data_IF_069058777321
#
_entry.id   IF_069058777321
#
_cell.length_a   1.000
_cell.length_b   1.000
_cell.length_c   1.000
_cell.angle_alpha   90.00
_cell.angle_beta   90.00
_cell.angle_gamma   90.00
#
_symmetry.space_group_name_H-M   'P 1'
#
loop_
_entity.id
_entity.type
_entity.pdbx_description
1 polymer ?
2 non-polymer ?
3 non-polymer ?
4 non-polymer ?
5 water ?
#
# COMPACT_ATOMS: atom_id res chain seq x y z
N UNK A 7 10.52 18.66 -2.41
CA UNK A 7 10.75 20.03 -1.99
C UNK A 7 9.82 20.47 -0.86
N UNK A 8 8.53 20.48 -1.15
CA UNK A 8 7.52 20.95 -0.20
C UNK A 8 7.00 19.85 0.72
N UNK A 9 6.59 20.22 1.93
CA UNK A 9 6.06 19.25 2.88
C UNK A 9 4.72 18.70 2.39
N UNK A 10 4.39 17.46 2.80
CA UNK A 10 3.12 16.83 2.46
C UNK A 10 2.85 16.69 0.95
N UNK A 11 3.92 16.53 0.19
CA UNK A 11 3.81 16.45 -1.26
C UNK A 11 4.06 15.03 -1.78
N UNK A 12 3.67 14.04 -0.99
CA UNK A 12 3.84 12.66 -1.40
C UNK A 12 3.22 12.35 -2.76
N UNK A 13 2.02 12.84 -3.01
CA UNK A 13 1.37 12.58 -4.29
C UNK A 13 2.20 13.10 -5.46
N UNK A 14 2.74 14.31 -5.32
CA UNK A 14 3.56 14.88 -6.38
C UNK A 14 4.83 14.08 -6.55
N UNK A 15 5.40 13.64 -5.45
CA UNK A 15 6.64 12.87 -5.50
C UNK A 15 6.45 11.52 -6.17
N UNK A 16 5.33 10.85 -5.87
CA UNK A 16 5.06 9.56 -6.47
C UNK A 16 4.78 9.75 -7.95
N UNK A 17 3.98 10.76 -8.25
CA UNK A 17 3.63 11.08 -9.63
C UNK A 17 4.90 11.34 -10.44
N UNK A 18 5.85 12.07 -9.85
CA UNK A 18 7.11 12.36 -10.52
C UNK A 18 7.90 11.08 -10.80
N UNK A 19 7.99 10.21 -9.79
CA UNK A 19 8.66 8.93 -9.97
C UNK A 19 8.03 8.13 -11.11
N UNK A 20 6.71 8.17 -11.21
CA UNK A 20 6.00 7.38 -12.20
C UNK A 20 6.17 7.94 -13.61
N UNK A 21 6.01 9.25 -13.72
CA UNK A 21 5.93 9.90 -15.03
C UNK A 21 7.29 10.34 -15.55
N UNK A 22 8.21 10.63 -14.62
CA UNK A 22 9.48 11.23 -14.97
C UNK A 22 10.66 10.27 -14.87
N UNK A 23 10.39 9.00 -14.54
CA UNK A 23 11.44 7.99 -14.46
C UNK A 23 10.94 6.67 -15.00
N UNK A 24 11.85 5.73 -15.22
CA UNK A 24 11.48 4.40 -15.70
C UNK A 24 11.80 3.35 -14.65
N UNK A 25 12.15 3.82 -13.45
CA UNK A 25 12.52 2.94 -12.35
C UNK A 25 11.34 2.15 -11.84
N UNK A 26 11.60 0.92 -11.42
CA UNK A 26 10.62 0.14 -10.69
C UNK A 26 10.56 0.71 -9.27
N UNK A 27 9.38 1.19 -8.88
CA UNK A 27 9.21 1.79 -7.56
C UNK A 27 8.91 0.70 -6.55
N UNK A 28 9.87 0.42 -5.68
CA UNK A 28 9.75 -0.66 -4.71
C UNK A 28 9.20 -0.17 -3.40
N UNK A 29 8.04 -0.72 -3.01
CA UNK A 29 7.31 -0.26 -1.84
C UNK A 29 7.13 -1.38 -0.83
N UNK A 30 7.92 -1.36 0.25
CA UNK A 30 7.72 -2.35 1.31
C UNK A 30 6.38 -2.12 1.97
N UNK A 31 5.68 -3.20 2.27
CA UNK A 31 4.39 -3.11 2.93
C UNK A 31 4.59 -2.89 4.41
N UNK A 32 4.09 -1.76 4.89
CA UNK A 32 4.19 -1.39 6.30
C UNK A 32 2.79 -1.26 6.89
N UNK A 33 2.69 -1.31 8.22
CA UNK A 33 1.37 -1.46 8.83
C UNK A 33 1.21 -0.70 10.13
N UNK A 34 2.29 -0.12 10.61
CA UNK A 34 2.23 0.66 11.84
C UNK A 34 3.41 1.63 11.85
N UNK A 35 3.60 2.32 12.96
CA UNK A 35 4.64 3.33 13.05
C UNK A 35 6.01 2.72 13.04
N UNK A 36 6.15 1.57 13.68
CA UNK A 36 7.46 0.93 13.79
C UNK A 36 7.90 0.38 12.44
N UNK A 37 7.02 -0.33 11.76
CA UNK A 37 7.37 -0.85 10.44
C UNK A 37 7.65 0.30 9.47
N UNK A 38 6.81 1.35 9.50
CA UNK A 38 7.03 2.46 8.60
C UNK A 38 8.36 3.18 8.91
N UNK A 39 8.64 3.38 10.19
CA UNK A 39 9.86 4.09 10.58
C UNK A 39 11.09 3.30 10.13
N UNK A 40 11.00 1.98 10.18
CA UNK A 40 12.11 1.12 9.75
C UNK A 40 12.35 1.20 8.24
N UNK A 41 11.27 1.19 7.47
CA UNK A 41 11.40 1.35 6.03
C UNK A 41 12.03 2.69 5.69
N UNK A 42 11.66 3.73 6.44
CA UNK A 42 12.20 5.07 6.22
C UNK A 42 13.68 5.14 6.60
N UNK A 43 14.03 4.48 7.70
CA UNK A 43 15.40 4.40 8.19
C UNK A 43 16.30 3.85 7.10
N UNK A 44 15.76 2.91 6.34
CA UNK A 44 16.56 2.19 5.35
C UNK A 44 16.56 2.84 3.97
N UNK A 45 15.80 3.92 3.79
CA UNK A 45 15.87 4.71 2.59
C UNK A 45 14.98 4.29 1.44
N UNK A 46 13.95 3.49 1.71
CA UNK A 46 13.00 3.17 0.65
C UNK A 46 12.38 4.45 0.11
N UNK A 47 12.16 4.48 -1.20
CA UNK A 47 11.74 5.69 -1.90
C UNK A 47 10.22 5.85 -1.87
N UNK A 48 9.53 4.78 -1.49
CA UNK A 48 8.09 4.80 -1.39
C UNK A 48 7.68 3.67 -0.48
N UNK A 49 6.59 3.86 0.25
CA UNK A 49 6.08 2.87 1.18
C UNK A 49 4.68 2.45 0.75
N UNK A 50 4.28 1.26 1.20
CA UNK A 50 2.93 0.78 0.95
C UNK A 50 2.25 0.44 2.27
N UNK A 51 1.06 0.96 2.49
CA UNK A 51 0.33 0.59 3.69
C UNK A 51 -0.65 -0.52 3.37
N UNK A 52 -0.38 -1.71 3.90
CA UNK A 52 -1.25 -2.85 3.73
C UNK A 52 -2.54 -2.75 4.56
N UNK A 53 -3.65 -3.09 3.93
CA UNK A 53 -4.92 -3.19 4.62
C UNK A 53 -4.95 -4.38 5.58
N UNK A 54 -4.46 -5.52 5.11
CA UNK A 54 -4.39 -6.69 5.97
C UNK A 54 -3.55 -6.40 7.21
N UNK A 55 -2.41 -5.75 7.00
CA UNK A 55 -1.52 -5.42 8.12
C UNK A 55 -2.16 -4.41 9.06
N UNK A 56 -2.80 -3.40 8.49
CA UNK A 56 -3.47 -2.39 9.28
C UNK A 56 -4.54 -3.05 10.17
N UNK A 57 -5.30 -3.98 9.59
CA UNK A 57 -6.36 -4.66 10.33
C UNK A 57 -5.77 -5.54 11.45
N UNK A 58 -4.72 -6.28 11.13
CA UNK A 58 -4.08 -7.14 12.13
C UNK A 58 -3.52 -6.33 13.29
N UNK A 59 -2.84 -5.24 12.98
CA UNK A 59 -2.14 -4.46 14.00
C UNK A 59 -3.05 -3.48 14.75
N UNK A 60 -3.82 -2.68 14.03
CA UNK A 60 -4.69 -1.71 14.69
C UNK A 60 -5.92 -2.36 15.33
N UNK A 61 -6.36 -3.48 14.79
CA UNK A 61 -7.60 -4.11 15.27
C UNK A 61 -7.46 -5.54 15.77
N UNK A 62 -6.34 -6.20 15.50
CA UNK A 62 -6.18 -7.59 15.92
C UNK A 62 -7.15 -8.54 15.23
N UNK A 63 -7.52 -8.21 13.99
CA UNK A 63 -8.51 -8.98 13.26
C UNK A 63 -8.01 -9.41 11.87
N UNK A 64 -8.68 -10.39 11.27
CA UNK A 64 -8.34 -10.86 9.93
C UNK A 64 -8.82 -9.88 8.85
N UNK A 65 -8.28 -10.02 7.65
CA UNK A 65 -8.54 -9.08 6.56
C UNK A 65 -9.90 -9.39 5.92
N UNK A 66 -10.97 -9.12 6.64
CA UNK A 66 -12.32 -9.47 6.21
C UNK A 66 -13.26 -8.28 6.24
N UNK A 67 -12.79 -7.15 5.70
CA UNK A 67 -13.61 -5.94 5.63
C UNK A 67 -14.02 -5.44 7.00
N UNK A 68 -13.13 -5.60 7.97
CA UNK A 68 -13.37 -5.21 9.34
C UNK A 68 -12.86 -3.79 9.60
N UNK A 69 -11.65 -3.51 9.10
CA UNK A 69 -11.15 -2.15 9.08
C UNK A 69 -11.99 -1.37 8.07
N UNK A 70 -12.37 -0.16 8.46
CA UNK A 70 -13.20 0.68 7.61
C UNK A 70 -12.47 1.98 7.39
N UNK A 71 -13.14 2.97 6.79
CA UNK A 71 -12.46 4.23 6.47
C UNK A 71 -11.69 4.84 7.64
N UNK A 72 -12.33 4.93 8.80
CA UNK A 72 -11.70 5.63 9.91
C UNK A 72 -10.35 5.02 10.30
N UNK A 73 -10.32 3.69 10.44
CA UNK A 73 -9.09 2.98 10.79
C UNK A 73 -8.03 3.13 9.71
N UNK A 74 -8.44 2.94 8.46
CA UNK A 74 -7.51 3.01 7.34
C UNK A 74 -6.95 4.42 7.17
N UNK A 75 -7.81 5.42 7.20
CA UNK A 75 -7.34 6.80 7.09
C UNK A 75 -6.44 7.17 8.27
N UNK A 76 -6.84 6.81 9.47
CA UNK A 76 -6.01 7.13 10.63
C UNK A 76 -4.60 6.54 10.50
N UNK A 77 -4.51 5.28 10.07
CA UNK A 77 -3.22 4.65 9.93
C UNK A 77 -2.40 5.32 8.82
N UNK A 78 -3.04 5.59 7.70
CA UNK A 78 -2.34 6.19 6.56
C UNK A 78 -1.88 7.61 6.87
N UNK A 79 -2.74 8.35 7.55
CA UNK A 79 -2.42 9.72 7.95
C UNK A 79 -1.20 9.70 8.87
N UNK A 80 -1.20 8.79 9.82
CA UNK A 80 -0.04 8.63 10.69
C UNK A 80 1.23 8.30 9.89
N UNK A 81 1.16 7.28 9.06
CA UNK A 81 2.36 6.83 8.38
C UNK A 81 2.89 7.84 7.36
N UNK A 82 1.99 8.38 6.52
CA UNK A 82 2.40 9.31 5.48
C UNK A 82 3.15 10.52 6.01
N UNK A 83 2.87 10.88 7.25
CA UNK A 83 3.31 12.17 7.77
C UNK A 83 4.34 12.10 8.89
N UNK A 84 4.89 10.91 9.12
CA UNK A 84 5.95 10.77 10.12
C UNK A 84 7.07 11.73 9.78
N UNK A 85 7.33 11.88 8.48
CA UNK A 85 8.25 12.87 7.96
C UNK A 85 7.50 13.66 6.89
N UNK A 86 7.21 14.94 7.16
CA UNK A 86 6.51 15.77 6.18
C UNK A 86 7.27 15.85 4.86
N UNK A 87 8.57 15.56 4.89
CA UNK A 87 9.37 15.60 3.68
C UNK A 87 9.79 14.20 3.26
N UNK A 88 9.11 13.20 3.80
CA UNK A 88 9.50 11.81 3.58
C UNK A 88 8.95 11.18 2.32
N UNK A 89 9.11 9.86 2.20
CA UNK A 89 8.75 9.10 1.00
C UNK A 89 7.23 9.05 0.83
N UNK A 90 6.77 9.01 -0.44
CA UNK A 90 5.33 8.90 -0.66
C UNK A 90 4.76 7.59 -0.12
N UNK A 91 3.47 7.61 0.22
CA UNK A 91 2.78 6.43 0.72
C UNK A 91 1.67 6.05 -0.23
N UNK A 92 1.74 4.82 -0.72
CA UNK A 92 0.60 4.22 -1.39
C UNK A 92 -0.17 3.42 -0.35
N UNK A 93 -1.46 3.64 -0.25
CA UNK A 93 -2.25 2.96 0.76
C UNK A 93 -3.39 2.17 0.15
N UNK A 94 -3.61 0.98 0.65
CA UNK A 94 -4.80 0.19 0.36
C UNK A 94 -6.00 1.08 0.65
N UNK A 95 -6.96 1.11 -0.26
CA UNK A 95 -8.26 1.72 0.06
C UNK A 95 -9.38 0.73 -0.21
N UNK A 96 -9.03 -0.54 -0.32
CA UNK A 96 -10.03 -1.59 -0.43
C UNK A 96 -11.06 -1.29 -1.50
N UNK A 97 -12.34 -1.32 -1.14
CA UNK A 97 -13.38 -1.03 -2.11
C UNK A 97 -13.91 0.39 -2.02
N UNK A 98 -13.29 1.20 -1.16
CA UNK A 98 -13.77 2.55 -0.95
C UNK A 98 -14.74 2.66 0.22
N UNK A 99 -15.01 1.53 0.87
CA UNK A 99 -15.78 1.48 2.12
C UNK A 99 -17.27 1.81 1.96
N UNK A 100 -17.80 1.65 0.76
CA UNK A 100 -19.21 1.90 0.55
C UNK A 100 -19.50 2.21 -0.89
N UNK A 101 -20.61 2.89 -1.15
CA UNK A 101 -20.93 3.32 -2.51
C UNK A 101 -20.07 4.49 -2.94
N UNK A 102 -20.40 5.09 -4.09
CA UNK A 102 -19.63 6.19 -4.67
C UNK A 102 -19.40 7.32 -3.67
N UNK A 103 -20.39 7.61 -2.83
CA UNK A 103 -20.23 8.69 -1.84
C UNK A 103 -19.06 8.39 -0.90
N UNK A 104 -18.95 7.14 -0.49
CA UNK A 104 -17.88 6.73 0.40
C UNK A 104 -16.54 6.62 -0.32
N UNK A 105 -16.57 6.19 -1.58
CA UNK A 105 -15.33 6.11 -2.34
C UNK A 105 -14.75 7.51 -2.44
N UNK A 106 -15.61 8.48 -2.76
CA UNK A 106 -15.16 9.86 -2.92
C UNK A 106 -14.64 10.39 -1.60
N UNK A 107 -15.34 10.09 -0.52
CA UNK A 107 -14.95 10.55 0.80
C UNK A 107 -13.58 9.97 1.15
N UNK A 108 -13.41 8.70 0.81
CA UNK A 108 -12.16 7.99 1.10
C UNK A 108 -11.00 8.65 0.36
N UNK A 109 -11.18 8.88 -0.93
CA UNK A 109 -10.13 9.50 -1.71
C UNK A 109 -9.84 10.89 -1.18
N UNK A 110 -10.90 11.63 -0.87
CA UNK A 110 -10.75 12.97 -0.34
C UNK A 110 -9.97 12.95 0.96
N UNK A 111 -10.32 12.03 1.86
CA UNK A 111 -9.60 11.92 3.13
C UNK A 111 -8.15 11.51 2.96
N UNK A 112 -7.89 10.54 2.08
CA UNK A 112 -6.51 10.12 1.81
C UNK A 112 -5.70 11.29 1.25
N UNK A 113 -6.29 12.01 0.30
CA UNK A 113 -5.61 13.16 -0.31
C UNK A 113 -5.24 14.22 0.74
N UNK A 114 -6.24 14.58 1.56
CA UNK A 114 -6.06 15.54 2.65
C UNK A 114 -4.96 15.10 3.60
N UNK A 115 -4.86 13.79 3.81
CA UNK A 115 -3.92 13.22 4.76
C UNK A 115 -2.52 13.02 4.19
N UNK A 116 -2.27 13.57 3.00
CA UNK A 116 -0.94 13.47 2.43
C UNK A 116 -0.61 12.15 1.78
N UNK A 117 -1.61 11.29 1.61
CA UNK A 117 -1.38 9.99 0.98
C UNK A 117 -1.12 10.21 -0.51
N UNK A 118 -0.14 9.49 -1.05
CA UNK A 118 0.34 9.72 -2.42
C UNK A 118 -0.51 9.01 -3.43
N UNK A 119 -1.02 7.85 -3.05
CA UNK A 119 -1.83 7.05 -3.94
C UNK A 119 -2.53 5.93 -3.19
N UNK A 120 -3.40 5.22 -3.88
CA UNK A 120 -4.16 4.13 -3.25
C UNK A 120 -4.70 3.20 -4.32
N UNK A 121 -4.85 1.94 -3.94
CA UNK A 121 -5.50 0.99 -4.84
C UNK A 121 -6.92 0.68 -4.43
N UNK A 122 -7.77 0.67 -5.45
CA UNK A 122 -9.22 0.52 -5.31
C UNK A 122 -9.63 -0.69 -6.11
N UNK A 123 -10.36 -1.61 -5.49
CA UNK A 123 -10.61 -2.92 -6.07
C UNK A 123 -12.07 -3.16 -6.42
N UNK A 124 -12.30 -4.26 -7.13
CA UNK A 124 -13.63 -4.61 -7.59
C UNK A 124 -14.30 -5.72 -6.78
N UNK A 125 -13.78 -6.00 -5.59
CA UNK A 125 -14.41 -6.99 -4.72
C UNK A 125 -15.75 -6.48 -4.21
N UNK A 126 -16.65 -7.40 -3.87
CA UNK A 126 -17.87 -7.01 -3.23
C UNK A 126 -17.51 -6.39 -1.89
N UNK A 127 -18.35 -5.50 -1.40
CA UNK A 127 -18.02 -4.75 -0.18
C UNK A 127 -17.59 -5.66 0.96
N UNK A 128 -18.27 -6.79 1.10
CA UNK A 128 -17.86 -7.79 2.08
C UNK A 128 -16.66 -8.55 1.52
N UNK A 129 -15.54 -7.85 1.38
CA UNK A 129 -14.33 -8.37 0.73
C UNK A 129 -13.48 -9.29 1.62
N UNK A 130 -12.31 -9.64 1.11
CA UNK A 130 -11.37 -10.50 1.81
C UNK A 130 -10.00 -10.46 1.14
N UNK A 131 -8.94 -10.87 1.97
CA UNK A 131 -7.57 -10.94 1.34
C UNK A 131 -7.60 -11.57 -0.09
N UNK A 137 -13.49 -15.44 -3.51
CA UNK A 137 -13.39 -13.99 -3.67
C UNK A 137 -14.24 -13.52 -4.84
N UNK A 138 -15.38 -12.92 -4.53
CA UNK A 138 -16.34 -12.48 -5.54
C UNK A 138 -16.12 -11.01 -5.90
N UNK A 139 -16.37 -10.67 -7.15
CA UNK A 139 -16.27 -9.28 -7.59
C UNK A 139 -17.60 -8.74 -8.07
N UNK A 140 -17.74 -7.42 -8.03
CA UNK A 140 -18.94 -6.75 -8.54
C UNK A 140 -18.89 -6.70 -10.06
N UNK A 141 -19.97 -6.27 -10.69
CA UNK A 141 -20.00 -6.15 -12.14
C UNK A 141 -18.97 -5.14 -12.62
N UNK A 142 -18.60 -5.23 -13.88
CA UNK A 142 -17.71 -4.24 -14.49
C UNK A 142 -18.28 -2.84 -14.27
N UNK A 143 -19.55 -2.66 -14.56
CA UNK A 143 -20.19 -1.35 -14.39
C UNK A 143 -20.12 -0.86 -12.96
N UNK A 144 -20.36 -1.72 -11.99
CA UNK A 144 -20.34 -1.29 -10.59
C UNK A 144 -18.91 -0.92 -10.19
N UNK A 145 -17.94 -1.68 -10.69
CA UNK A 145 -16.54 -1.33 -10.46
C UNK A 145 -16.24 0.06 -11.00
N UNK A 146 -16.66 0.32 -12.22
CA UNK A 146 -16.37 1.60 -12.87
C UNK A 146 -17.01 2.79 -12.16
N UNK A 147 -18.14 2.55 -11.49
CA UNK A 147 -18.75 3.55 -10.63
C UNK A 147 -17.79 3.96 -9.51
N UNK A 148 -17.11 2.96 -8.93
CA UNK A 148 -16.09 3.24 -7.93
C UNK A 148 -14.94 4.05 -8.51
N UNK A 149 -14.41 3.59 -9.63
CA UNK A 149 -13.28 4.27 -10.24
C UNK A 149 -13.67 5.70 -10.59
N UNK A 150 -14.84 5.88 -11.19
CA UNK A 150 -15.28 7.22 -11.58
C UNK A 150 -15.40 8.16 -10.39
N UNK A 151 -15.97 7.66 -9.31
CA UNK A 151 -16.11 8.44 -8.09
C UNK A 151 -14.75 8.87 -7.58
N UNK A 152 -13.80 7.93 -7.58
CA UNK A 152 -12.45 8.21 -7.13
C UNK A 152 -11.73 9.23 -8.01
N UNK A 153 -11.77 9.03 -9.32
CA UNK A 153 -11.08 9.94 -10.23
C UNK A 153 -11.66 11.35 -10.17
N UNK A 154 -12.99 11.45 -10.16
CA UNK A 154 -13.64 12.76 -10.10
C UNK A 154 -13.21 13.52 -8.86
N UNK A 155 -13.02 12.79 -7.77
CA UNK A 155 -12.62 13.40 -6.51
C UNK A 155 -11.20 13.96 -6.60
N UNK A 156 -10.27 13.15 -7.09
CA UNK A 156 -8.90 13.60 -7.12
C UNK A 156 -8.76 14.79 -8.09
N UNK A 157 -9.60 14.82 -9.12
CA UNK A 157 -9.58 15.93 -10.06
C UNK A 157 -10.19 17.18 -9.43
N UNK A 158 -11.34 17.02 -8.81
CA UNK A 158 -12.03 18.10 -8.10
C UNK A 158 -11.07 18.77 -7.11
N UNK A 159 -10.20 17.96 -6.52
CA UNK A 159 -9.28 18.45 -5.50
C UNK A 159 -7.93 18.86 -6.10
N UNK A 160 -7.82 18.82 -7.43
CA UNK A 160 -6.62 19.28 -8.11
C UNK A 160 -5.40 18.60 -7.55
N UNK A 161 -5.52 17.29 -7.36
CA UNK A 161 -4.46 16.50 -6.73
C UNK A 161 -3.73 15.58 -7.71
N UNK A 162 -2.45 15.34 -7.42
CA UNK A 162 -1.61 14.43 -8.21
C UNK A 162 -1.78 12.99 -7.73
N UNK A 163 -2.69 12.79 -6.79
CA UNK A 163 -2.98 11.47 -6.22
C UNK A 163 -2.98 10.38 -7.30
N UNK A 164 -2.21 9.32 -7.07
CA UNK A 164 -2.09 8.22 -8.02
C UNK A 164 -3.13 7.15 -7.71
N UNK A 165 -4.14 7.03 -8.56
CA UNK A 165 -5.17 6.03 -8.32
C UNK A 165 -4.80 4.76 -9.03
N UNK A 166 -4.72 3.67 -8.27
CA UNK A 166 -4.39 2.36 -8.80
C UNK A 166 -5.66 1.54 -8.88
N UNK A 167 -6.03 1.12 -10.08
CA UNK A 167 -7.22 0.31 -10.24
C UNK A 167 -6.85 -1.16 -10.07
N UNK A 168 -7.38 -1.78 -9.02
CA UNK A 168 -7.07 -3.16 -8.74
C UNK A 168 -8.21 -4.07 -9.17
N UNK A 169 -7.89 -5.17 -9.82
CA UNK A 169 -8.92 -6.16 -10.11
C UNK A 169 -8.59 -7.49 -9.46
N UNK A 170 -9.57 -8.02 -8.76
CA UNK A 170 -9.51 -9.33 -8.13
C UNK A 170 -10.30 -10.36 -8.94
N UNK A 171 -10.52 -10.06 -10.23
CA UNK A 171 -11.43 -10.86 -11.03
C UNK A 171 -10.81 -12.15 -11.58
N UNK A 172 -9.49 -12.26 -11.52
CA UNK A 172 -8.80 -13.39 -12.14
C UNK A 172 -9.39 -14.70 -11.65
N UNK A 173 -9.45 -14.86 -10.33
CA UNK A 173 -9.94 -16.07 -9.70
C UNK A 173 -11.26 -16.55 -10.30
N UNK A 174 -12.27 -15.69 -10.29
CA UNK A 174 -13.62 -16.11 -10.66
C UNK A 174 -14.01 -15.84 -12.11
N UNK A 175 -13.31 -14.92 -12.77
CA UNK A 175 -13.71 -14.47 -14.10
C UNK A 175 -12.63 -14.67 -15.16
N UNK A 176 -11.38 -14.78 -14.75
CA UNK A 176 -10.32 -15.09 -15.68
C UNK A 176 -9.52 -13.90 -16.15
N UNK A 177 -8.50 -14.19 -16.95
CA UNK A 177 -7.53 -13.18 -17.36
C UNK A 177 -8.14 -12.12 -18.27
N UNK A 178 -8.80 -12.55 -19.34
CA UNK A 178 -9.36 -11.59 -20.30
C UNK A 178 -10.22 -10.55 -19.58
N UNK A 179 -11.10 -11.01 -18.70
CA UNK A 179 -11.95 -10.12 -17.91
C UNK A 179 -11.12 -9.10 -17.12
N UNK A 180 -10.02 -9.55 -16.54
CA UNK A 180 -9.15 -8.67 -15.76
C UNK A 180 -8.58 -7.59 -16.66
N UNK A 181 -8.09 -8.00 -17.82
CA UNK A 181 -7.49 -7.05 -18.75
C UNK A 181 -8.51 -6.02 -19.20
N UNK A 182 -9.75 -6.47 -19.43
CA UNK A 182 -10.79 -5.57 -19.91
C UNK A 182 -11.21 -4.58 -18.82
N UNK A 183 -11.26 -5.04 -17.59
CA UNK A 183 -11.56 -4.16 -16.46
C UNK A 183 -10.49 -3.11 -16.29
N UNK A 184 -9.22 -3.51 -16.44
CA UNK A 184 -8.12 -2.55 -16.30
C UNK A 184 -8.16 -1.53 -17.42
N UNK A 185 -8.46 -1.99 -18.63
CA UNK A 185 -8.60 -1.08 -19.76
C UNK A 185 -9.71 -0.09 -19.54
N UNK A 186 -10.85 -0.58 -19.04
CA UNK A 186 -11.96 0.29 -18.74
C UNK A 186 -11.58 1.29 -17.65
N UNK A 187 -10.93 0.80 -16.60
CA UNK A 187 -10.52 1.65 -15.49
C UNK A 187 -9.55 2.73 -15.95
N UNK A 188 -8.61 2.33 -16.82
CA UNK A 188 -7.70 3.27 -17.43
C UNK A 188 -8.46 4.42 -18.09
N UNK A 189 -9.49 4.08 -18.86
CA UNK A 189 -10.25 5.07 -19.62
C UNK A 189 -11.02 6.00 -18.70
N UNK A 190 -11.41 5.50 -17.53
CA UNK A 190 -12.14 6.31 -16.56
C UNK A 190 -11.19 7.21 -15.78
N UNK A 191 -9.90 6.97 -15.92
CA UNK A 191 -8.92 7.89 -15.37
C UNK A 191 -7.96 7.33 -14.33
N UNK A 192 -7.98 6.02 -14.15
CA UNK A 192 -7.02 5.41 -13.23
C UNK A 192 -5.62 5.58 -13.79
N UNK A 193 -4.65 5.75 -12.90
CA UNK A 193 -3.26 6.04 -13.28
C UNK A 193 -2.38 4.80 -13.46
N UNK A 194 -2.76 3.72 -12.77
CA UNK A 194 -1.95 2.51 -12.73
C UNK A 194 -2.91 1.33 -12.57
N UNK A 195 -2.52 0.16 -13.08
CA UNK A 195 -3.36 -1.00 -12.95
C UNK A 195 -2.73 -2.05 -12.05
N UNK A 196 -3.57 -2.80 -11.34
CA UNK A 196 -3.09 -3.90 -10.51
C UNK A 196 -3.94 -5.12 -10.76
N UNK A 197 -3.36 -6.10 -11.45
CA UNK A 197 -4.03 -7.37 -11.62
C UNK A 197 -3.57 -8.21 -10.44
N UNK A 198 -4.49 -8.45 -9.51
CA UNK A 198 -4.15 -9.13 -8.27
C UNK A 198 -3.96 -10.63 -8.49
N UNK A 199 -2.92 -11.20 -7.87
CA UNK A 199 -2.75 -12.64 -7.83
C UNK A 199 -2.48 -13.37 -9.15
N UNK A 200 -1.43 -12.96 -9.85
CA UNK A 200 -1.01 -13.67 -11.05
C UNK A 200 -0.84 -15.14 -10.70
N UNK A 201 -0.95 -16.00 -11.70
CA UNK A 201 -0.80 -17.42 -11.49
C UNK A 201 0.56 -17.90 -11.97
N UNK A 202 1.21 -17.08 -12.80
CA UNK A 202 2.52 -17.42 -13.34
C UNK A 202 3.27 -16.16 -13.71
N UNK A 203 4.60 -16.26 -13.78
CA UNK A 203 5.42 -15.15 -14.23
C UNK A 203 5.10 -14.77 -15.68
N UNK A 204 4.88 -15.78 -16.52
CA UNK A 204 4.52 -15.52 -17.92
C UNK A 204 3.28 -14.63 -17.99
N UNK A 205 2.27 -14.96 -17.18
CA UNK A 205 1.01 -14.21 -17.15
C UNK A 205 1.21 -12.77 -16.66
N UNK A 206 2.17 -12.58 -15.76
CA UNK A 206 2.46 -11.24 -15.26
C UNK A 206 3.07 -10.39 -16.37
N UNK A 207 4.03 -10.94 -17.09
CA UNK A 207 4.65 -10.21 -18.19
C UNK A 207 3.60 -9.92 -19.25
N UNK A 208 2.66 -10.85 -19.42
CA UNK A 208 1.63 -10.73 -20.45
C UNK A 208 0.67 -9.58 -20.16
N UNK A 209 0.32 -9.43 -18.88
CA UNK A 209 -0.57 -8.34 -18.48
C UNK A 209 0.10 -7.00 -18.72
N UNK A 210 1.37 -6.90 -18.35
CA UNK A 210 2.12 -5.68 -18.63
C UNK A 210 2.06 -5.37 -20.13
N UNK A 211 2.34 -6.38 -20.96
CA UNK A 211 2.36 -6.15 -22.40
C UNK A 211 0.98 -5.75 -22.92
N UNK A 212 -0.07 -6.34 -22.35
CA UNK A 212 -1.42 -6.07 -22.80
C UNK A 212 -1.84 -4.64 -22.55
N UNK A 213 -1.28 -4.02 -21.51
CA UNK A 213 -1.72 -2.70 -21.09
C UNK A 213 -0.70 -1.60 -21.38
N UNK A 214 0.51 -2.00 -21.77
CA UNK A 214 1.54 -1.03 -22.10
C UNK A 214 0.97 0.03 -23.05
N UNK A 215 1.40 1.29 -22.91
CA UNK A 215 2.40 1.76 -21.95
C UNK A 215 1.78 2.18 -20.61
N UNK A 216 0.54 1.81 -20.34
CA UNK A 216 -0.09 2.19 -19.08
C UNK A 216 0.59 1.38 -17.97
N UNK A 217 1.04 2.07 -16.91
CA UNK A 217 1.87 1.39 -15.88
C UNK A 217 1.07 0.37 -15.07
N UNK A 218 1.71 -0.74 -14.74
CA UNK A 218 1.13 -1.70 -13.81
C UNK A 218 1.92 -1.75 -12.50
N UNK A 219 1.23 -2.24 -11.48
CA UNK A 219 1.82 -2.45 -10.17
C UNK A 219 1.69 -3.93 -9.85
N UNK A 220 2.79 -4.53 -9.39
CA UNK A 220 2.84 -5.94 -9.05
C UNK A 220 2.69 -6.06 -7.54
N UNK A 221 1.71 -6.82 -7.08
CA UNK A 221 1.56 -7.05 -5.64
C UNK A 221 2.17 -8.37 -5.22
N UNK A 222 3.35 -8.31 -4.61
CA UNK A 222 4.03 -9.49 -4.12
C UNK A 222 3.52 -9.83 -2.72
N UNK A 223 2.93 -11.01 -2.54
CA UNK A 223 2.42 -11.40 -1.23
C UNK A 223 3.32 -12.45 -0.63
N UNK A 224 4.06 -12.07 0.40
CA UNK A 224 5.03 -12.99 0.97
C UNK A 224 4.35 -14.23 1.53
N UNK A 225 4.79 -15.39 1.04
CA UNK A 225 4.26 -16.69 1.47
C UNK A 225 2.81 -16.91 1.06
N UNK A 226 2.36 -16.14 0.06
CA UNK A 226 1.01 -16.28 -0.46
C UNK A 226 0.91 -17.31 -1.55
N UNK A 227 -0.08 -17.15 -2.43
CA UNK A 227 -0.36 -18.14 -3.46
C UNK A 227 -0.01 -17.65 -4.86
N UNK A 228 0.85 -16.65 -4.93
CA UNK A 228 1.32 -16.14 -6.21
C UNK A 228 2.80 -16.45 -6.36
N UNK A 229 3.27 -16.60 -7.62
CA UNK A 229 4.66 -16.93 -7.91
C UNK A 229 5.62 -15.95 -7.24
N UNK A 230 6.77 -16.44 -6.82
CA UNK A 230 7.80 -15.59 -6.25
C UNK A 230 8.53 -14.85 -7.37
N UNK A 231 8.33 -13.55 -7.44
CA UNK A 231 8.97 -12.71 -8.44
C UNK A 231 9.93 -11.75 -7.77
N UNK A 232 11.19 -11.75 -8.21
CA UNK A 232 12.18 -10.85 -7.60
C UNK A 232 12.03 -9.44 -8.15
N UNK A 233 12.67 -8.48 -7.48
CA UNK A 233 12.63 -7.09 -7.92
C UNK A 233 13.17 -6.98 -9.34
N UNK A 234 14.27 -7.66 -9.61
CA UNK A 234 14.90 -7.59 -10.92
C UNK A 234 14.03 -8.26 -11.98
N UNK A 235 13.36 -9.35 -11.62
CA UNK A 235 12.43 -10.01 -12.52
C UNK A 235 11.26 -9.11 -12.87
N UNK A 236 10.71 -8.43 -11.87
CA UNK A 236 9.57 -7.56 -12.08
C UNK A 236 9.93 -6.38 -12.97
N UNK A 237 11.12 -5.81 -12.73
CA UNK A 237 11.55 -4.68 -13.53
C UNK A 237 11.67 -5.10 -14.98
N UNK A 238 12.33 -6.23 -15.22
CA UNK A 238 12.51 -6.74 -16.56
C UNK A 238 11.18 -7.01 -17.25
N UNK A 239 10.16 -7.36 -16.47
CA UNK A 239 8.81 -7.61 -16.99
C UNK A 239 8.11 -6.33 -17.43
N UNK A 240 8.58 -5.18 -16.95
CA UNK A 240 7.98 -3.92 -17.32
C UNK A 240 7.09 -3.30 -16.27
N UNK A 241 7.00 -3.90 -15.09
CA UNK A 241 6.21 -3.30 -14.01
C UNK A 241 6.81 -1.97 -13.58
N UNK A 242 5.97 -1.03 -13.15
CA UNK A 242 6.46 0.27 -12.72
C UNK A 242 6.41 0.44 -11.20
N UNK A 243 5.53 -0.30 -10.54
CA UNK A 243 5.50 -0.29 -9.09
C UNK A 243 5.44 -1.73 -8.61
N UNK A 244 6.11 -2.02 -7.49
CA UNK A 244 5.98 -3.34 -6.90
C UNK A 244 5.81 -3.16 -5.41
N UNK A 245 4.71 -3.68 -4.88
CA UNK A 245 4.50 -3.58 -3.44
C UNK A 245 4.69 -4.94 -2.78
N UNK A 246 5.10 -4.90 -1.52
CA UNK A 246 5.40 -6.12 -0.79
C UNK A 246 4.49 -6.19 0.41
N UNK A 247 3.29 -6.71 0.18
CA UNK A 247 2.19 -6.69 1.13
C UNK A 247 2.53 -7.09 2.55
N UNK A 248 3.17 -8.25 2.70
CA UNK A 248 3.40 -8.82 4.02
C UNK A 248 4.86 -8.78 4.42
N UNK A 249 5.61 -7.85 3.84
CA UNK A 249 7.05 -7.75 4.04
C UNK A 249 7.47 -7.47 5.47
N UNK A 250 6.63 -6.80 6.24
CA UNK A 250 6.97 -6.52 7.62
C UNK A 250 6.08 -7.25 8.62
N UNK A 251 4.81 -7.46 8.28
CA UNK A 251 3.90 -8.11 9.21
C UNK A 251 4.36 -9.55 9.48
N UNK A 252 4.73 -10.25 8.42
CA UNK A 252 5.14 -11.65 8.55
C UNK A 252 6.41 -11.85 9.40
N UNK A 253 7.52 -11.16 9.07
CA UNK A 253 8.69 -11.36 9.93
C UNK A 253 8.45 -10.84 11.36
N UNK A 254 7.60 -9.83 11.51
CA UNK A 254 7.30 -9.35 12.85
C UNK A 254 6.64 -10.47 13.65
N UNK A 255 5.68 -11.15 13.04
CA UNK A 255 4.99 -12.24 13.72
C UNK A 255 5.96 -13.37 14.10
N UNK A 256 6.76 -13.81 13.14
CA UNK A 256 7.70 -14.90 13.39
C UNK A 256 8.62 -14.57 14.56
N UNK A 257 9.13 -13.33 14.58
CA UNK A 257 10.05 -12.90 15.64
C UNK A 257 9.37 -12.77 17.00
N UNK A 258 8.19 -12.15 17.01
CA UNK A 258 7.43 -12.01 18.23
C UNK A 258 7.12 -13.38 18.80
N UNK A 259 6.70 -14.29 17.93
CA UNK A 259 6.33 -15.62 18.40
C UNK A 259 7.52 -16.38 18.98
N UNK A 260 8.62 -16.38 18.23
CA UNK A 260 9.86 -17.02 18.68
C UNK A 260 10.30 -16.49 20.03
N UNK A 261 10.25 -15.18 20.18
CA UNK A 261 10.62 -14.53 21.43
C UNK A 261 9.70 -14.91 22.59
N UNK A 262 8.39 -14.89 22.36
CA UNK A 262 7.44 -15.20 23.44
C UNK A 262 7.52 -16.66 23.85
N UNK A 263 7.82 -17.53 22.89
CA UNK A 263 8.03 -18.94 23.18
C UNK A 263 9.24 -19.10 24.09
N UNK A 264 10.33 -18.40 23.78
CA UNK A 264 11.51 -18.38 24.65
C UNK A 264 11.19 -17.84 26.04
N UNK A 265 10.42 -16.75 26.09
CA UNK A 265 10.04 -16.19 27.37
C UNK A 265 9.23 -17.24 28.15
N UNK A 266 8.29 -17.86 27.49
CA UNK A 266 7.42 -18.84 28.13
C UNK A 266 8.22 -20.01 28.69
N UNK A 267 9.15 -20.53 27.90
CA UNK A 267 9.85 -21.76 28.24
C UNK A 267 11.12 -21.58 29.07
N UNK A 268 11.75 -20.41 28.95
CA UNK A 268 13.06 -20.17 29.55
C UNK A 268 13.14 -18.93 30.43
N UNK A 269 12.04 -18.20 30.54
CA UNK A 269 11.99 -17.06 31.43
C UNK A 269 12.85 -15.87 31.06
N UNK A 270 13.33 -15.83 29.83
CA UNK A 270 14.07 -14.67 29.35
C UNK A 270 13.60 -14.32 27.93
N UNK A 271 13.72 -13.05 27.58
CA UNK A 271 13.30 -12.56 26.26
C UNK A 271 14.35 -12.85 25.18
N UNK A 272 15.62 -12.56 25.49
CA UNK A 272 16.72 -12.91 24.60
C UNK A 272 16.85 -12.14 23.29
N UNK A 273 16.45 -10.88 23.26
CA UNK A 273 16.56 -10.08 22.04
C UNK A 273 17.98 -9.54 21.86
N UNK A 274 18.55 -9.66 20.66
CA UNK A 274 19.92 -9.13 20.52
C UNK A 274 20.05 -7.77 21.19
N UNK A 275 21.11 -7.58 21.95
CA UNK A 275 21.27 -6.45 22.86
C UNK A 275 21.41 -5.07 22.21
N UNK A 276 21.69 -5.02 20.91
CA UNK A 276 21.79 -3.74 20.23
C UNK A 276 20.41 -3.10 20.03
N UNK A 277 19.36 -3.89 20.19
CA UNK A 277 18.02 -3.36 20.01
C UNK A 277 17.52 -2.79 21.33
N UNK A 278 18.01 -1.62 21.68
CA UNK A 278 17.71 -0.98 22.95
C UNK A 278 16.49 -0.09 22.82
N UNK A 279 15.87 0.26 23.96
CA UNK A 279 14.79 1.25 23.88
C UNK A 279 15.23 2.52 23.18
N UNK A 280 16.41 3.04 23.51
CA UNK A 280 16.84 4.27 22.88
C UNK A 280 16.99 4.12 21.36
N UNK A 281 17.48 2.98 20.90
CA UNK A 281 17.61 2.81 19.45
C UNK A 281 16.21 2.81 18.83
N UNK A 282 15.29 2.11 19.46
CA UNK A 282 13.91 2.14 19.00
C UNK A 282 13.35 3.55 18.97
N UNK A 283 13.62 4.34 20.00
CA UNK A 283 13.15 5.72 20.01
C UNK A 283 13.80 6.52 18.89
N UNK A 284 15.09 6.25 18.66
CA UNK A 284 15.81 6.92 17.58
C UNK A 284 15.17 6.59 16.24
N UNK A 285 14.80 5.34 16.05
CA UNK A 285 14.20 4.94 14.80
C UNK A 285 12.86 5.65 14.67
N UNK A 286 12.19 5.85 15.80
CA UNK A 286 10.88 6.46 15.81
C UNK A 286 10.87 7.97 16.07
N UNK A 287 11.95 8.65 15.69
CA UNK A 287 11.96 10.10 15.64
C UNK A 287 12.43 10.83 16.89
N UNK A 288 13.24 10.17 17.71
CA UNK A 288 13.72 10.80 18.93
C UNK A 288 14.47 12.10 18.62
N UNK A 289 15.34 12.06 17.61
CA UNK A 289 16.16 13.23 17.30
C UNK A 289 15.31 14.43 16.95
N UNK A 290 14.34 14.24 16.04
CA UNK A 290 13.41 15.30 15.70
C UNK A 290 12.77 15.90 16.97
N UNK A 291 12.30 15.03 17.86
CA UNK A 291 11.64 15.48 19.07
C UNK A 291 12.57 16.28 19.98
N UNK A 292 13.79 15.80 20.15
CA UNK A 292 14.75 16.51 20.98
C UNK A 292 15.08 17.87 20.38
N UNK A 293 15.20 17.91 19.05
CA UNK A 293 15.44 19.16 18.33
C UNK A 293 14.31 20.15 18.58
N UNK A 294 13.07 19.66 18.57
CA UNK A 294 11.93 20.53 18.83
C UNK A 294 12.05 21.12 20.21
N UNK A 295 12.31 20.26 21.19
CA UNK A 295 12.37 20.70 22.58
C UNK A 295 13.53 21.66 22.82
N UNK A 296 14.72 21.29 22.37
CA UNK A 296 15.88 22.14 22.54
C UNK A 296 15.68 23.46 21.81
N UNK A 297 15.19 23.39 20.57
CA UNK A 297 14.97 24.58 19.77
C UNK A 297 13.97 25.55 20.38
N UNK A 298 13.00 25.03 21.13
CA UNK A 298 11.96 25.88 21.70
C UNK A 298 12.42 26.58 22.96
N UNK A 299 13.66 26.33 23.35
CA UNK A 299 14.22 26.99 24.52
C UNK A 299 13.94 26.17 25.76
N UNK A 300 13.48 24.94 25.55
CA UNK A 300 13.32 23.98 26.63
C UNK A 300 14.65 23.34 26.98
#
# INVERSE_FOLDING_TARGET
GSHMAEDEPFSGAKKLRHLLENTDELIVCPGVYDGLSARTAMELGFKSLYMTGAGTTASRLGQPDLAIAQLHDMRDNADMIANLDPFGPPLIADMDTGYGGPIMVARTVEHYIRSGVAGAHLEDQILTKRCGHLSGKKVVSRDEYLVRIRAAVATKRRLRSDFVLIARTDALQSLGYEECIERLRAARDEGADVGLLEGFRSKEQAAAAVAALAPWPLLLNSVENGHSPLITVEEAKAMGFRIMIFSFATLAPAYAAIRETLVRLRDHGVVGTPDGITPVRLFEVCGLQDAMEVDNGAGGKAFSEGV
#
